data_IF_731085300313
#
_entry.id   IF_731085300313
#
_cell.length_a   1.000
_cell.length_b   1.000
_cell.length_c   1.000
_cell.angle_alpha   90.00
_cell.angle_beta   90.00
_cell.angle_gamma   90.00
#
_symmetry.space_group_name_H-M   'P 1'
#
loop_
_entity.id
_entity.type
_entity.pdbx_description
1 polymer ?
#
# COMPACT_ATOMS: atom_id res chain seq x y z
N UNK A 1 -31.52 -21.87 9.62
CA UNK A 1 -31.05 -21.59 11.13
C UNK A 1 -29.35 -21.87 11.27
N UNK A 2 -28.37 -21.58 11.33
CA UNK A 2 -26.76 -22.09 10.92
C UNK A 2 -26.36 -22.51 11.84
N UNK A 3 -26.01 -23.93 11.53
CA UNK A 3 -24.72 -24.54 12.46
C UNK A 3 -23.55 -24.36 12.40
N UNK A 4 -23.29 -23.26 11.76
CA UNK A 4 -21.72 -22.37 11.73
C UNK A 4 -21.18 -21.34 12.88
N UNK A 5 -21.89 -21.24 14.03
CA UNK A 5 -21.01 -20.53 15.17
C UNK A 5 -20.44 -21.46 16.09
N UNK A 6 -20.23 -22.65 16.31
CA UNK A 6 -19.22 -23.83 16.98
C UNK A 6 -18.43 -23.97 16.23
N UNK A 7 -17.95 -24.39 15.19
CA UNK A 7 -17.39 -24.41 14.31
C UNK A 7 -15.94 -23.09 14.56
N UNK A 8 -16.49 -22.17 13.83
CA UNK A 8 -15.17 -21.11 14.65
C UNK A 8 -14.65 -20.74 15.76
N UNK A 9 -15.78 -21.62 17.14
CA UNK A 9 -15.37 -21.46 17.89
C UNK A 9 -14.08 -22.78 18.52
N UNK A 10 -13.82 -23.41 18.13
CA UNK A 10 -13.04 -24.48 17.56
C UNK A 10 -11.85 -24.38 17.21
N UNK A 11 -11.21 -23.24 16.16
CA UNK A 11 -10.17 -22.91 15.79
C UNK A 11 -9.81 -21.80 16.51
N UNK A 12 -10.16 -20.60 17.64
CA UNK A 12 -10.04 -19.94 18.74
C UNK A 12 -9.36 -20.64 19.90
N UNK A 13 -10.36 -22.55 19.77
CA UNK A 13 -9.63 -23.07 21.13
C UNK A 13 -8.36 -23.43 20.70
N UNK A 14 -8.27 -24.07 19.45
CA UNK A 14 -6.89 -24.16 18.89
C UNK A 14 -5.80 -23.35 18.67
N UNK A 15 -6.06 -22.40 19.10
CA UNK A 15 -5.08 -20.97 19.16
C UNK A 15 -4.46 -21.17 20.41
N UNK A 16 -5.00 -21.80 21.62
CA UNK A 16 -4.94 -21.90 22.64
C UNK A 16 -3.47 -22.95 23.55
N UNK A 17 -3.60 -24.09 22.77
CA UNK A 17 -2.52 -25.29 23.04
C UNK A 17 -1.22 -25.47 22.71
N UNK A 18 -0.47 -25.08 23.78
CA UNK A 18 0.82 -24.36 23.61
C UNK A 18 1.72 -25.50 23.37
N UNK A 19 1.50 -27.07 23.11
CA UNK A 19 2.26 -28.35 22.56
C UNK A 19 2.25 -28.06 20.95
N UNK A 20 1.45 -27.48 20.67
CA UNK A 20 1.21 -27.35 19.28
C UNK A 20 2.13 -26.31 18.46
N UNK A 21 2.43 -25.21 19.44
CA UNK A 21 3.33 -24.40 18.94
C UNK A 21 4.71 -24.86 18.70
N UNK A 22 5.78 -25.19 19.30
CA UNK A 22 6.93 -26.04 19.22
C UNK A 22 6.59 -26.84 17.48
N UNK A 23 6.00 -27.71 17.30
CA UNK A 23 5.80 -28.60 15.86
C UNK A 23 6.27 -27.58 14.87
N UNK A 24 4.88 -26.66 15.12
CA UNK A 24 4.62 -25.07 13.92
C UNK A 24 6.23 -24.14 13.78
N UNK A 25 6.62 -24.08 14.80
CA UNK A 25 7.73 -23.39 14.97
C UNK A 25 9.03 -24.29 14.03
N UNK A 26 9.66 -25.89 13.78
CA UNK A 26 10.49 -26.43 13.18
C UNK A 26 9.60 -26.16 11.64
N UNK A 27 8.34 -26.19 11.51
CA UNK A 27 7.95 -26.41 9.89
C UNK A 27 7.70 -24.90 9.42
N UNK A 28 7.60 -23.99 9.68
CA UNK A 28 7.63 -22.44 9.86
C UNK A 28 9.19 -22.15 8.76
N UNK A 29 10.07 -22.35 9.90
CA UNK A 29 12.02 -22.67 9.99
C UNK A 29 12.31 -22.88 8.27
N UNK A 30 11.09 -24.52 7.91
CA UNK A 30 11.36 -24.97 6.89
C UNK A 30 10.81 -24.25 5.33
N UNK A 31 10.12 -24.06 6.26
CA UNK A 31 8.62 -22.94 4.69
C UNK A 31 9.61 -21.76 4.22
N UNK A 32 9.63 -21.04 5.55
CA UNK A 32 10.65 -19.81 5.22
C UNK A 32 11.83 -20.01 4.41
N UNK A 33 12.81 -20.96 4.43
CA UNK A 33 14.32 -21.23 4.00
C UNK A 33 14.26 -21.81 2.88
N UNK A 34 12.52 -22.52 2.33
CA UNK A 34 12.75 -22.97 0.73
C UNK A 34 11.73 -21.61 0.50
N UNK A 35 10.95 -20.44 0.45
CA UNK A 35 10.52 -19.37 0.36
C UNK A 35 11.62 -18.81 -0.54
N UNK A 36 12.66 -18.38 0.99
CA UNK A 36 13.68 -17.42 0.43
C UNK A 36 14.94 -18.01 -0.68
N UNK A 37 14.57 -19.71 -0.64
CA UNK A 37 15.51 -19.87 -1.56
C UNK A 37 14.94 -19.79 -3.24
N UNK A 38 13.22 -20.09 -3.37
CA UNK A 38 12.91 -19.20 -4.66
C UNK A 38 12.52 -18.28 -4.75
N UNK A 39 12.48 -16.84 -3.70
CA UNK A 39 12.87 -15.92 -4.05
C UNK A 39 14.07 -15.28 -4.72
N UNK A 40 14.99 -16.33 -4.54
CA UNK A 40 16.69 -15.94 -4.69
C UNK A 40 16.53 -16.59 -6.27
N UNK A 41 16.25 -17.57 -6.52
CA UNK A 41 15.96 -18.46 -7.92
C UNK A 41 14.88 -17.19 -8.78
N UNK A 42 14.06 -16.74 -8.56
CA UNK A 42 12.95 -15.77 -9.19
C UNK A 42 13.93 -14.30 -9.62
N UNK A 43 14.98 -14.02 -8.61
CA UNK A 43 15.56 -12.82 -8.47
C UNK A 43 16.92 -13.25 -10.13
N UNK A 44 17.68 -14.16 -9.60
CA UNK A 44 18.66 -15.14 -10.72
C UNK A 44 18.14 -15.20 -12.06
N UNK A 45 16.49 -15.41 -12.74
CA UNK A 45 16.27 -15.68 -13.59
C UNK A 45 15.89 -13.89 -14.39
N UNK A 46 16.46 -13.30 -14.34
CA UNK A 46 15.86 -11.74 -14.35
C UNK A 46 17.52 -11.45 -14.60
N UNK A 47 18.01 -10.95 -15.58
CA UNK A 47 19.49 -10.34 -16.08
C UNK A 47 19.87 -9.04 -15.48
N UNK A 48 19.63 -9.20 -14.41
CA UNK A 48 20.28 -7.89 -13.50
C UNK A 48 21.91 -7.58 -13.42
N UNK A 49 22.53 -7.88 -14.33
CA UNK A 49 23.76 -7.90 -14.54
C UNK A 49 24.59 -6.88 -14.89
N UNK A 50 24.00 -5.64 -14.58
CA UNK A 50 24.54 -4.23 -14.82
C UNK A 50 24.24 -3.01 -13.82
N UNK A 51 23.49 -3.56 -12.66
CA UNK A 51 23.46 -2.39 -11.31
C UNK A 51 24.32 -3.22 -10.00
N UNK A 52 25.40 -2.18 -10.04
CA UNK A 52 26.35 -2.15 -8.92
C UNK A 52 25.73 -2.54 -7.87
N UNK A 53 26.94 -3.83 -7.20
CA UNK A 53 27.42 -4.13 -6.22
C UNK A 53 27.88 -2.44 -5.30
N UNK A 54 27.33 -2.89 -4.00
CA UNK A 54 28.12 -2.17 -3.02
C UNK A 54 27.12 -1.75 -2.31
N UNK A 55 27.36 -2.20 -0.29
CA UNK A 55 26.62 -1.94 0.37
C UNK A 55 27.30 -2.62 1.72
N UNK A 56 28.06 -2.05 2.45
CA UNK A 56 28.81 -2.05 4.11
C UNK A 56 28.82 -0.57 4.25
N UNK A 57 28.54 -0.77 5.46
CA UNK A 57 28.17 0.08 7.00
C UNK A 57 27.75 1.71 6.40
N UNK A 58 26.53 2.01 7.24
CA UNK A 58 26.45 2.69 8.92
C UNK A 58 25.25 2.89 9.21
N UNK A 59 24.94 2.74 10.35
CA UNK A 59 24.33 3.09 11.12
C UNK A 59 24.07 4.63 11.96
N UNK A 60 23.12 5.76 11.63
CA UNK A 60 23.05 7.10 12.35
C UNK A 60 21.71 7.59 12.56
N UNK A 61 21.36 7.82 14.10
CA UNK A 61 20.14 7.91 14.40
C UNK A 61 19.07 9.32 13.88
N UNK A 62 17.91 8.30 13.61
CA UNK A 62 16.74 9.34 13.40
C UNK A 62 16.46 10.15 14.62
N UNK A 63 16.12 11.69 13.86
CA UNK A 63 15.82 12.51 14.91
C UNK A 63 14.06 12.67 14.86
N UNK A 64 13.37 12.77 16.61
CA UNK A 64 12.35 12.72 16.54
C UNK A 64 11.01 13.97 15.94
N UNK A 65 9.88 13.56 15.54
CA UNK A 65 8.93 14.51 14.45
C UNK A 65 8.57 15.70 15.57
N UNK A 66 8.98 16.43 15.09
CA UNK A 66 8.53 17.85 15.80
C UNK A 66 8.60 19.10 15.16
N UNK A 67 9.14 18.40 13.64
CA UNK A 67 9.20 20.05 13.14
C UNK A 67 8.71 19.47 11.58
N UNK A 68 7.82 19.43 11.20
CA UNK A 68 7.40 19.25 9.80
C UNK A 68 6.69 20.97 9.68
N UNK A 69 7.38 21.82 8.96
CA UNK A 69 6.61 22.49 8.34
C UNK A 69 5.52 22.40 7.25
N UNK A 70 4.43 22.90 7.59
CA UNK A 70 3.36 23.10 6.63
C UNK A 70 3.44 24.27 5.83
N UNK A 71 4.33 23.97 4.58
CA UNK A 71 4.30 25.06 3.29
C UNK A 71 5.74 24.51 2.58
N UNK A 72 5.27 24.78 1.39
CA UNK A 72 6.15 24.66 0.42
C UNK A 72 7.58 26.02 0.53
N UNK A 73 8.59 25.32 1.44
CA UNK A 73 9.39 26.39 1.41
C UNK A 73 10.24 26.40 -0.18
N UNK A 74 10.38 27.23 -0.69
CA UNK A 74 10.81 28.01 -1.89
C UNK A 74 13.06 28.18 -1.52
N UNK A 75 13.41 27.37 -2.38
CA UNK A 75 14.67 26.34 -2.41
C UNK A 75 15.34 28.15 -2.93
N UNK A 76 16.27 28.81 -1.45
CA UNK A 76 16.92 29.78 -1.91
C UNK A 76 18.39 29.21 -2.99
N UNK A 77 18.51 30.14 -4.11
CA UNK A 77 19.25 29.46 -5.11
C UNK A 77 19.80 30.86 -5.99
N UNK A 78 20.61 30.59 -6.66
CA UNK A 78 20.87 31.93 -7.67
C UNK A 78 20.24 31.67 -8.84
N UNK A 79 19.19 33.41 -9.22
CA UNK A 79 19.03 33.11 -11.08
C UNK A 79 19.64 31.97 -11.74
N UNK A 80 20.83 32.15 -11.95
CA UNK A 80 21.57 31.63 -12.58
C UNK A 80 21.25 29.76 -12.74
N UNK A 81 21.64 29.91 -11.36
CA UNK A 81 21.18 28.42 -10.76
C UNK A 81 20.02 27.89 -11.49
N UNK A 82 18.73 28.44 -11.32
CA UNK A 82 17.27 28.60 -10.75
C UNK A 82 17.31 28.27 -12.89
N UNK A 83 18.17 29.30 -13.91
CA UNK A 83 17.82 29.37 -14.95
C UNK A 83 18.47 27.75 -15.97
N UNK A 84 19.68 27.26 -15.23
CA UNK A 84 20.56 26.80 -15.78
C UNK A 84 19.82 24.78 -15.10
N UNK A 85 18.68 24.91 -14.11
CA UNK A 85 18.21 23.83 -13.25
C UNK A 85 16.92 23.61 -14.60
N UNK A 86 16.37 25.33 -14.80
CA UNK A 86 15.34 24.52 -15.95
C UNK A 86 15.16 24.43 -17.21
N UNK A 87 16.47 24.26 -17.73
CA UNK A 87 17.10 24.63 -19.25
C UNK A 87 17.37 22.84 -19.15
N UNK A 88 17.49 22.80 -18.47
CA UNK A 88 18.24 21.13 -18.08
C UNK A 88 16.46 20.32 -17.79
N UNK A 89 15.68 20.45 -17.02
CA UNK A 89 14.59 19.93 -16.93
C UNK A 89 13.65 20.14 -18.09
N UNK A 90 13.69 21.19 -19.24
CA UNK A 90 13.17 21.47 -20.46
C UNK A 90 13.69 20.53 -21.55
N UNK A 91 14.75 19.96 -21.25
CA UNK A 91 15.57 18.92 -22.40
C UNK A 91 15.02 17.43 -21.39
N UNK A 92 14.92 17.37 -20.75
CA UNK A 92 14.88 16.13 -19.90
C UNK A 92 13.05 15.81 -20.40
N UNK A 93 12.73 16.35 -19.82
CA UNK A 93 10.90 16.31 -19.51
C UNK A 93 10.34 17.35 -20.72
N UNK A 94 10.40 17.42 -21.74
CA UNK A 94 10.04 18.26 -22.85
C UNK A 94 8.54 17.93 -22.82
N UNK A 95 7.38 19.12 -22.74
CA UNK A 95 6.48 19.25 -22.66
C UNK A 95 5.41 18.49 -23.80
N UNK A 96 4.33 17.86 -23.49
CA UNK A 96 3.80 17.01 -24.57
C UNK A 96 2.47 17.21 -25.15
N UNK A 97 1.72 17.99 -23.83
CA UNK A 97 0.54 18.59 -24.45
C UNK A 97 -0.62 18.57 -22.81
N UNK A 98 -1.78 19.47 -23.06
CA UNK A 98 -2.43 19.51 -21.97
C UNK A 98 -3.58 18.39 -21.94
N UNK A 99 -3.87 17.70 -20.77
CA UNK A 99 -4.99 16.62 -19.70
C UNK A 99 -5.65 17.77 -19.62
N UNK A 100 -6.86 17.67 -20.45
CA UNK A 100 -8.05 18.28 -19.54
C UNK A 100 -8.09 18.00 -18.12
N UNK A 101 -8.73 16.95 -18.12
CA UNK A 101 -9.54 16.62 -16.79
C UNK A 101 -7.99 16.02 -16.20
N UNK A 102 -8.46 16.09 -14.70
CA UNK A 102 -6.95 15.74 -13.89
C UNK A 102 -6.94 14.42 -13.19
N UNK A 103 -8.29 13.83 -13.13
CA UNK A 103 -8.62 12.55 -12.98
C UNK A 103 -8.32 11.76 -14.32
N UNK A 104 -7.89 12.17 -15.16
CA UNK A 104 -7.37 11.30 -16.47
C UNK A 104 -5.84 11.45 -16.73
N UNK A 105 -5.12 11.99 -14.91
CA UNK A 105 -3.46 12.38 -15.91
C UNK A 105 -3.03 11.39 -14.38
N UNK A 106 -3.08 9.84 -15.10
CA UNK A 106 -1.97 8.87 -14.65
C UNK A 106 -0.91 8.85 -15.58
N UNK A 107 0.22 8.29 -14.38
CA UNK A 107 1.50 8.37 -15.31
C UNK A 107 1.43 6.85 -15.09
N UNK A 108 2.52 6.29 -15.83
CA UNK A 108 2.78 4.39 -16.44
C UNK A 108 4.18 4.44 -15.25
N UNK A 109 4.89 3.05 -14.98
CA UNK A 109 5.41 2.69 -14.37
C UNK A 109 6.80 3.15 -14.92
N UNK A 110 6.98 3.05 -16.45
CA UNK A 110 8.28 3.48 -17.44
C UNK A 110 8.26 5.21 -16.64
N UNK A 111 7.32 5.63 -17.17
CA UNK A 111 7.40 7.33 -16.83
C UNK A 111 8.15 7.56 -15.74
N UNK A 112 7.56 6.35 -14.38
CA UNK A 112 7.93 7.00 -13.24
C UNK A 112 9.56 6.48 -12.82
N UNK A 113 9.77 5.16 -13.52
CA UNK A 113 11.40 5.17 -13.66
C UNK A 113 11.98 6.04 -14.29
N UNK A 114 11.58 6.90 -15.00
CA UNK A 114 12.57 7.82 -15.75
C UNK A 114 12.68 9.01 -15.13
N UNK A 115 11.49 9.50 -14.01
CA UNK A 115 11.48 10.40 -12.68
C UNK A 115 12.69 9.98 -12.29
N UNK A 116 12.75 8.95 -11.65
CA UNK A 116 13.64 8.24 -10.40
C UNK A 116 14.88 8.33 -11.30
N UNK A 117 14.95 7.77 -12.22
CA UNK A 117 16.49 8.09 -13.08
C UNK A 117 17.13 9.39 -13.08
N UNK A 118 16.48 10.31 -13.57
CA UNK A 118 16.89 11.53 -13.37
C UNK A 118 16.61 11.90 -12.20
N UNK A 119 16.29 11.66 -11.31
CA UNK A 119 16.47 12.51 -9.92
C UNK A 119 17.76 11.58 -8.89
N UNK A 120 18.42 10.56 -9.43
CA UNK A 120 19.37 9.79 -9.00
C UNK A 120 20.54 10.34 -9.37
N UNK A 121 20.41 10.39 -10.89
CA UNK A 121 21.57 11.18 -11.56
C UNK A 121 21.98 12.64 -11.38
N UNK A 122 21.19 13.63 -10.81
CA UNK A 122 21.37 14.79 -9.96
C UNK A 122 21.12 15.15 -8.69
N UNK A 123 20.84 14.42 -7.94
CA UNK A 123 20.20 14.90 -6.65
C UNK A 123 21.50 14.82 -5.46
N UNK A 124 22.64 14.52 -5.93
CA UNK A 124 23.71 14.65 -5.08
C UNK A 124 24.16 16.25 -5.26
N UNK A 125 23.73 17.16 -6.22
CA UNK A 125 23.64 18.18 -6.35
C UNK A 125 23.24 19.36 -5.73
N UNK A 126 21.75 18.52 -5.35
CA UNK A 126 20.52 19.06 -4.28
C UNK A 126 20.66 19.32 -2.80
N UNK A 127 19.87 20.32 -2.53
CA UNK A 127 20.01 20.11 -1.08
C UNK A 127 18.47 20.13 -0.32
N UNK A 128 18.64 19.93 0.95
CA UNK A 128 17.02 19.89 1.57
C UNK A 128 16.62 21.37 1.57
N UNK A 129 15.79 21.54 1.51
CA UNK A 129 15.35 22.80 2.07
C UNK A 129 15.04 23.35 3.08
N UNK A 130 14.90 22.44 4.23
CA UNK A 130 14.77 22.75 5.66
C UNK A 130 16.17 23.65 6.32
N UNK A 131 17.41 22.58 6.24
CA UNK A 131 18.55 23.19 6.19
C UNK A 131 19.12 23.99 5.36
N UNK A 132 18.77 24.35 4.39
CA UNK A 132 19.79 24.61 3.09
C UNK A 132 21.06 23.91 2.61
N UNK A 133 21.52 22.92 3.80
CA UNK A 133 22.90 22.40 3.93
C UNK A 133 23.30 21.07 3.67
N UNK A 134 22.20 20.20 3.58
CA UNK A 134 22.23 18.73 3.70
C UNK A 134 22.23 18.19 2.05
N UNK A 135 22.92 17.59 1.54
CA UNK A 135 23.39 16.98 0.16
C UNK A 135 21.90 16.16 0.09
N UNK A 136 21.44 16.07 -0.97
CA UNK A 136 20.23 14.95 -1.07
C UNK A 136 20.94 13.65 -1.32
N UNK A 137 20.38 12.45 -1.00
CA UNK A 137 20.78 11.40 -1.67
C UNK A 137 19.64 10.17 -2.23
N UNK A 138 19.74 9.78 -3.38
CA UNK A 138 18.45 8.77 -3.26
C UNK A 138 17.52 8.17 -2.56
N UNK A 139 18.35 7.78 -1.59
CA UNK A 139 17.86 6.71 -0.45
C UNK A 139 16.90 7.60 0.66
N UNK A 140 17.29 8.70 0.48
CA UNK A 140 16.49 9.68 1.48
C UNK A 140 15.47 10.88 0.75
N UNK A 141 15.82 11.29 -0.63
CA UNK A 141 14.87 11.85 -1.59
C UNK A 141 13.35 11.57 -1.68
N UNK A 142 12.96 12.48 -1.20
CA UNK A 142 11.22 12.21 -1.01
C UNK A 142 9.88 13.30 -1.75
N UNK A 143 9.17 13.56 -2.12
CA UNK A 143 8.48 14.30 -2.77
C UNK A 143 8.71 15.32 -2.12
N UNK A 144 8.81 15.90 -0.95
CA UNK A 144 8.96 16.98 -0.73
C UNK A 144 10.11 17.86 -0.75
N UNK A 145 11.11 16.64 -1.25
CA UNK A 145 12.67 17.20 -1.66
C UNK A 145 12.18 17.48 -3.39
N UNK A 146 11.43 16.75 -4.54
CA UNK A 146 11.38 16.28 -5.54
C UNK A 146 10.12 17.46 -5.65
N UNK A 147 9.95 17.57 -5.80
CA UNK A 147 8.68 18.86 -5.44
C UNK A 147 9.32 20.52 -6.15
N UNK A 148 10.22 20.85 -5.30
CA UNK A 148 10.76 22.32 -4.91
C UNK A 148 12.20 21.75 -6.40
N UNK A 149 12.86 20.82 -6.14
CA UNK A 149 13.45 20.81 -7.40
C UNK A 149 13.78 20.12 -8.47
N UNK A 150 12.56 19.55 -8.81
CA UNK A 150 12.22 18.93 -9.89
C UNK A 150 10.78 19.30 -10.77
N UNK A 151 9.84 18.87 -9.79
CA UNK A 151 8.21 18.88 -10.25
C UNK A 151 7.95 20.20 -10.59
N UNK A 152 8.05 21.24 -9.84
CA UNK A 152 7.52 22.72 -9.66
C UNK A 152 8.21 23.20 -10.92
N UNK A 153 9.75 23.35 -10.83
CA UNK A 153 10.91 24.28 -11.78
C UNK A 153 10.11 23.68 -13.47
N UNK A 154 9.83 22.07 -13.10
CA UNK A 154 9.99 21.30 -14.57
C UNK A 154 8.09 21.52 -15.53
N UNK A 155 7.38 22.41 -14.57
CA UNK A 155 5.92 22.61 -14.87
C UNK A 155 5.72 24.15 -15.33
N UNK A 156 7.01 25.01 -13.98
CA UNK A 156 6.41 26.16 -14.36
C UNK A 156 6.19 27.20 -15.43
N UNK A 157 6.53 27.00 -16.56
CA UNK A 157 6.51 27.60 -17.60
C UNK A 157 5.14 27.93 -18.40
N UNK A 158 4.53 26.28 -17.71
CA UNK A 158 3.43 25.50 -19.11
C UNK A 158 1.62 25.72 -17.98
N UNK A 159 2.60 26.37 -16.79
CA UNK A 159 1.82 25.97 -15.80
C UNK A 159 1.10 24.31 -15.43
N UNK A 160 1.54 23.49 -16.24
CA UNK A 160 1.14 21.79 -15.89
C UNK A 160 1.32 21.09 -14.78
N UNK A 161 1.01 19.70 -14.86
CA UNK A 161 1.24 18.82 -14.38
C UNK A 161 2.35 17.73 -14.80
N UNK A 162 2.81 16.87 -13.89
CA UNK A 162 4.31 16.39 -14.25
C UNK A 162 3.70 15.27 -15.55
N UNK A 163 2.87 14.75 -15.07
CA UNK A 163 2.39 13.78 -16.38
C UNK A 163 1.56 14.05 -17.73
N UNK A 164 2.21 15.56 -17.62
CA UNK A 164 1.79 16.65 -18.89
C UNK A 164 2.69 16.57 -19.76
N UNK A 165 4.17 16.51 -19.38
CA UNK A 165 5.83 16.43 -19.24
C UNK A 165 5.99 14.94 -20.25
N UNK A 166 5.27 13.78 -20.18
CA UNK A 166 5.31 12.66 -20.93
C UNK A 166 3.78 12.58 -21.83
N UNK A 167 3.13 12.58 -21.47
CA UNK A 167 2.03 12.54 -22.72
C UNK A 167 0.77 13.69 -22.46
N UNK A 168 0.39 14.44 -23.65
CA UNK A 168 -0.94 15.21 -24.20
C UNK A 168 -1.67 14.56 -24.52
N UNK A 169 -1.94 13.21 -23.71
CA UNK A 169 -3.34 12.61 -24.13
C UNK A 169 -3.57 11.75 -23.13
N UNK A 170 -4.94 11.86 -22.80
CA UNK A 170 -5.70 11.10 -21.47
C UNK A 170 -5.07 10.11 -21.40
N UNK A 171 -5.05 9.71 -19.94
CA UNK A 171 -4.16 8.54 -19.29
C UNK A 171 -5.10 8.02 -17.77
N UNK A 172 -6.41 7.91 -18.05
CA UNK A 172 -7.15 7.12 -17.35
C UNK A 172 -5.99 6.15 -16.44
N UNK A 173 -6.12 6.33 -15.20
CA UNK A 173 -5.84 5.47 -14.00
C UNK A 173 -6.89 4.54 -13.94
N UNK A 174 -5.46 3.21 -13.79
CA UNK A 174 -6.16 1.75 -13.97
C UNK A 174 -6.07 1.78 -11.54
N UNK A 175 -4.91 2.23 -11.28
CA UNK A 175 -5.19 2.44 -9.91
C UNK A 175 -4.53 3.81 -9.54
N UNK A 176 -5.36 4.06 -8.22
CA UNK A 176 -5.02 5.47 -7.54
C UNK A 176 -4.10 4.75 -6.53
N UNK A 177 -3.02 6.04 -5.84
CA UNK A 177 -1.90 5.44 -5.28
C UNK A 177 -2.24 6.40 -4.32
N UNK A 178 -2.62 5.70 -3.22
CA UNK A 178 -2.82 6.48 -1.72
C UNK A 178 -1.68 6.56 -0.45
N UNK A 179 -0.93 7.24 -0.52
CA UNK A 179 0.32 6.87 0.00
C UNK A 179 1.22 8.90 1.07
N UNK A 180 1.90 8.83 0.98
CA UNK A 180 2.58 10.14 1.77
C UNK A 180 3.72 10.53 1.50
N UNK A 181 4.05 12.09 1.10
CA UNK A 181 4.67 12.37 0.22
C UNK A 181 6.46 12.07 1.04
N UNK A 182 6.72 11.55 2.08
CA UNK A 182 8.03 11.39 2.64
C UNK A 182 9.11 10.71 2.83
N UNK A 183 7.94 9.66 2.23
CA UNK A 183 8.94 8.26 1.28
C UNK A 183 9.37 8.46 0.07
N UNK A 184 10.49 7.61 0.59
CA UNK A 184 11.94 7.64 -0.61
C UNK A 184 11.29 7.18 -1.62
N UNK A 185 11.78 8.40 -3.12
CA UNK A 185 10.99 7.81 -4.25
C UNK A 185 11.45 6.38 -4.97
N UNK A 186 12.96 6.25 -4.42
CA UNK A 186 13.04 4.81 -4.93
C UNK A 186 12.35 3.24 -4.48
N UNK A 187 12.24 3.97 -3.10
CA UNK A 187 11.05 2.69 -2.65
C UNK A 187 9.81 2.89 -3.21
N UNK A 188 9.28 4.15 -3.28
CA UNK A 188 7.99 3.83 -3.96
C UNK A 188 7.71 4.15 -5.02
N UNK A 189 9.04 4.16 -5.91
CA UNK A 189 9.54 3.55 -7.36
C UNK A 189 9.10 1.99 -7.65
N UNK A 190 9.80 1.25 -6.37
CA UNK A 190 10.09 -0.09 -6.38
C UNK A 190 9.01 -0.58 -5.73
N UNK A 191 8.05 -0.17 -5.10
CA UNK A 191 6.60 -0.91 -4.53
C UNK A 191 5.97 -0.35 -5.67
N UNK A 192 5.76 0.42 -6.84
CA UNK A 192 4.67 0.00 -7.91
C UNK A 192 5.35 -0.60 -8.94
N UNK A 193 6.70 -0.99 -8.93
CA UNK A 193 7.44 -1.71 -9.74
C UNK A 193 7.02 -3.28 -9.42
N UNK A 194 6.97 -3.59 -8.00
CA UNK A 194 6.59 -5.01 -7.52
C UNK A 194 5.27 -5.09 -7.54
N UNK A 195 4.30 -4.44 -7.58
CA UNK A 195 2.53 -4.77 -7.64
C UNK A 195 2.70 -5.02 -9.55
N UNK A 196 3.03 -4.00 -10.36
CA UNK A 196 3.08 -4.34 -11.70
C UNK A 196 3.36 -5.74 -11.56
N UNK A 197 4.40 -6.54 -11.38
CA UNK A 197 4.93 -7.57 -11.62
C UNK A 197 3.91 -8.76 -10.57
N UNK A 198 3.50 -8.57 -9.63
CA UNK A 198 2.75 -9.69 -9.08
C UNK A 198 1.87 -9.10 -9.49
N UNK A 199 0.95 -8.32 -9.98
CA UNK A 199 -0.50 -8.31 -11.09
C UNK A 199 -0.55 -8.54 -12.27
N UNK A 200 1.00 -8.52 -12.91
CA UNK A 200 1.21 -8.57 -14.24
C UNK A 200 0.73 -7.64 -15.07
N UNK A 201 1.28 -6.52 -14.44
CA UNK A 201 0.59 -5.07 -15.44
C UNK A 201 1.33 -4.68 -16.42
N UNK A 202 1.03 -4.48 -17.61
CA UNK A 202 1.91 -3.47 -18.77
C UNK A 202 2.73 -2.47 -18.23
N UNK A 203 4.49 -2.24 -17.76
CA UNK A 203 4.84 -1.35 -17.31
C UNK A 203 4.26 0.66 -17.84
N UNK A 204 3.91 0.44 -19.51
CA UNK A 204 3.75 1.28 -20.30
C UNK A 204 2.21 1.50 -20.58
N UNK A 205 1.27 0.84 -19.94
CA UNK A 205 0.12 1.27 -20.30
C UNK A 205 -0.56 0.85 -18.94
N UNK A 206 -0.71 0.24 -18.27
CA UNK A 206 -1.08 0.52 -17.06
C UNK A 206 -0.68 2.10 -16.65
N UNK A 207 -1.60 2.56 -15.85
CA UNK A 207 -1.50 4.25 -15.69
C UNK A 207 -2.26 4.07 -13.68
N UNK A 208 -1.15 4.84 -12.87
CA UNK A 208 -1.39 5.74 -12.05
C UNK A 208 -1.91 6.62 -11.65
N UNK A 209 -2.49 7.51 -10.73
CA UNK A 209 -2.79 8.46 -10.11
C UNK A 209 -2.04 8.65 -9.04
N UNK A 210 -1.30 9.41 -9.21
CA UNK A 210 -0.23 10.15 -7.76
C UNK A 210 -0.72 11.24 -7.54
N UNK A 211 -0.88 11.78 -6.36
CA UNK A 211 -1.07 13.52 -6.28
C UNK A 211 -0.35 13.86 -6.75
N UNK A 212 1.17 14.49 -6.70
CA UNK A 212 1.95 15.31 -6.70
C UNK A 212 2.58 15.36 -8.12
N UNK A 213 1.98 14.06 -8.77
CA UNK A 213 2.25 14.05 -10.65
C UNK A 213 1.32 14.49 -11.38
N UNK A 214 0.24 14.07 -10.77
CA UNK A 214 -0.93 14.79 -11.68
C UNK A 214 -1.77 16.09 -11.27
N UNK A 215 -2.45 16.53 -10.39
CA UNK A 215 -2.00 18.03 -9.51
C UNK A 215 -1.23 18.22 -10.17
N UNK A 216 -1.68 19.79 -10.97
CA UNK A 216 -0.97 20.99 -11.19
C UNK A 216 -0.56 21.86 -9.51
N UNK A 217 0.95 21.62 -9.40
CA UNK A 217 1.36 22.17 -8.21
C UNK A 217 1.85 23.77 -8.27
N UNK A 218 1.53 23.98 -8.74
CA UNK A 218 1.25 26.04 -8.88
C UNK A 218 -0.17 26.22 -9.10
N UNK A 219 -1.06 25.44 -9.24
CA UNK A 219 -2.76 25.86 -8.78
C UNK A 219 -3.21 24.77 -8.26
N UNK A 220 -2.76 24.36 -7.40
CA UNK A 220 -3.46 23.47 -6.23
C UNK A 220 -5.11 23.38 -5.63
N UNK A 221 -5.42 24.64 -5.11
CA UNK A 221 -6.46 24.86 -4.79
C UNK A 221 -7.26 25.08 -5.75
N UNK A 222 -7.02 24.95 -7.08
CA UNK A 222 -8.05 25.00 -8.51
C UNK A 222 -8.63 23.31 -8.08
N UNK A 223 -7.46 21.73 -7.29
CA UNK A 223 -7.79 21.36 -7.63
C UNK A 223 -7.81 19.71 -5.97
N UNK A 224 -8.13 20.84 -4.86
CA UNK A 224 -9.08 20.63 -3.56
C UNK A 224 -9.93 21.49 -3.14
N UNK A 225 -11.46 21.37 -2.99
CA UNK A 225 -12.81 21.51 -2.85
C UNK A 225 -12.87 21.51 -1.72
N UNK A 226 -13.72 22.57 -0.90
CA UNK A 226 -14.36 22.44 0.41
C UNK A 226 -15.22 20.66 0.27
N UNK A 227 -16.04 20.45 -0.75
CA UNK A 227 -15.98 19.21 -0.56
C UNK A 227 -15.17 18.08 -1.00
N UNK A 228 -14.68 17.22 -0.14
CA UNK A 228 -13.65 16.16 -0.99
C UNK A 228 -14.12 15.44 -2.07
N UNK A 229 -15.74 15.24 -2.02
CA UNK A 229 -16.38 14.34 -3.60
C UNK A 229 -16.22 15.37 -4.64
N UNK A 230 -15.87 16.63 -4.37
CA UNK A 230 -15.11 17.47 -5.94
C UNK A 230 -13.98 17.41 -6.42
N UNK A 231 -12.96 17.12 -5.01
CA UNK A 231 -11.71 16.99 -5.76
C UNK A 231 -11.15 15.98 -6.57
N UNK A 232 -10.27 16.40 -7.06
CA UNK A 232 -9.31 15.32 -8.35
C UNK A 232 -8.79 14.19 -7.24
N UNK A 233 -8.83 13.57 -6.16
CA UNK A 233 -9.08 12.61 -5.48
C UNK A 233 -9.94 11.02 -5.57
N UNK A 234 -11.30 12.50 -5.44
CA UNK A 234 -12.19 11.34 -5.64
C UNK A 234 -12.39 10.96 -7.18
N UNK A 235 -12.57 12.50 -7.85
CA UNK A 235 -12.66 11.90 -9.62
C UNK A 235 -12.08 11.04 -9.73
N UNK A 236 -10.60 10.79 -9.35
CA UNK A 236 -9.77 9.72 -10.06
C UNK A 236 -9.48 8.49 -9.57
N UNK A 237 -10.34 8.34 -8.38
CA UNK A 237 -10.79 6.79 -7.92
C UNK A 237 -12.69 7.08 -8.43
N UNK A 238 -12.96 7.26 -9.06
CA UNK A 238 -14.60 6.91 -9.45
C UNK A 238 -13.92 6.43 -11.02
N UNK A 239 -12.53 7.06 -11.44
CA UNK A 239 -12.26 6.25 -13.09
C UNK A 239 -11.16 4.73 -12.51
N UNK A 240 -10.87 4.80 -11.42
CA UNK A 240 -9.80 3.58 -11.28
C UNK A 240 -10.69 2.51 -10.87
N UNK A 241 -10.06 1.10 -11.05
CA UNK A 241 -10.29 -0.31 -11.18
C UNK A 241 -9.85 -0.79 -9.23
N UNK A 242 -8.77 0.20 -8.76
CA UNK A 242 -8.22 -0.34 -7.64
C UNK A 242 -7.77 0.71 -6.96
N UNK A 243 -6.92 0.80 -5.51
CA UNK A 243 -6.21 1.61 -4.76
C UNK A 243 -5.31 0.59 -4.13
N UNK A 244 -3.75 1.15 -4.55
CA UNK A 244 -2.65 1.01 -3.85
C UNK A 244 -2.25 1.59 -2.51
N UNK A 245 -2.38 1.41 -1.88
CA UNK A 245 -1.81 1.88 -0.61
C UNK A 245 -0.37 1.75 -0.72
N UNK A 246 0.49 2.66 -0.46
CA UNK A 246 2.27 2.53 0.23
C UNK A 246 2.22 2.65 0.95
N UNK A 247 2.77 1.99 1.97
CA UNK A 247 3.22 2.22 3.30
C UNK A 247 4.58 2.32 3.80
N UNK A 248 5.00 3.35 4.62
CA UNK A 248 6.25 3.20 4.62
C UNK A 248 6.81 2.49 5.73
N UNK A 249 7.71 1.78 6.15
CA UNK A 249 8.41 0.80 7.09
C UNK A 249 9.35 1.68 7.98
N UNK A 250 9.95 3.64 7.70
CA UNK A 250 10.49 4.32 8.65
C UNK A 250 9.52 4.40 9.68
N UNK A 251 8.32 4.75 9.54
CA UNK A 251 6.81 5.00 10.14
C UNK A 251 6.29 3.61 10.90
N UNK A 252 5.73 3.43 11.54
CA UNK A 252 4.42 2.55 11.63
C UNK A 252 3.10 2.59 10.32
N UNK A 253 3.68 2.47 8.97
CA UNK A 253 2.55 3.35 8.34
C UNK A 253 2.05 4.31 7.97
N UNK A 254 2.70 5.15 8.15
CA UNK A 254 2.68 6.95 8.42
C UNK A 254 0.77 7.27 7.10
N UNK A 255 0.81 6.45 6.18
CA UNK A 255 -0.07 6.80 5.63
C UNK A 255 -1.71 7.03 6.50
N UNK A 256 -1.38 5.87 7.11
CA UNK A 256 -2.88 5.65 8.48
C UNK A 256 -2.93 6.58 9.55
N UNK A 257 -2.05 7.96 9.31
CA UNK A 257 -2.00 8.79 10.26
C UNK A 257 -2.45 9.86 9.78
N UNK A 258 -2.73 10.02 7.90
CA UNK A 258 -3.17 11.35 7.38
C UNK A 258 -4.12 11.15 6.98
N UNK A 259 -5.25 11.98 7.22
CA UNK A 259 -6.69 12.20 7.16
C UNK A 259 -7.16 12.04 5.50
N UNK A 260 -6.42 12.40 4.37
CA UNK A 260 -6.28 12.17 3.03
C UNK A 260 -6.69 10.87 2.59
N UNK A 261 -5.34 10.29 3.30
CA UNK A 261 -5.42 8.63 3.09
C UNK A 261 -6.75 7.79 3.83
N UNK A 262 -6.77 8.26 5.12
CA UNK A 262 -8.23 8.02 5.33
C UNK A 262 -9.46 8.32 4.94
N UNK A 263 -9.63 9.33 3.93
CA UNK A 263 -10.93 9.80 3.28
C UNK A 263 -10.91 8.27 1.71
N UNK A 264 -9.00 8.58 1.88
CA UNK A 264 -8.85 7.35 0.01
C UNK A 264 -9.36 6.08 0.82
N UNK A 265 -9.28 5.44 2.18
CA UNK A 265 -9.29 4.42 2.40
C UNK A 265 -11.26 3.87 2.67
N UNK A 266 -11.65 5.29 2.87
CA UNK A 266 -13.38 5.16 3.00
C UNK A 266 -13.98 4.50 1.86
N UNK A 267 -13.64 5.69 0.60
CA UNK A 267 -13.48 5.50 -0.80
C UNK A 267 -13.78 3.99 -0.99
N UNK A 268 -12.55 3.81 -0.94
CA UNK A 268 -11.95 2.04 -1.39
C UNK A 268 -12.92 0.99 -0.54
N UNK A 269 -12.90 1.06 0.43
CA UNK A 269 -13.58 0.44 1.23
C UNK A 269 -15.47 0.12 1.71
N UNK A 270 -15.53 1.58 1.57
CA UNK A 270 -17.53 1.95 2.15
C UNK A 270 -18.03 2.58 1.27
N UNK A 271 -17.31 3.29 0.52
CA UNK A 271 -18.45 3.99 -0.85
C UNK A 271 -18.72 3.38 -1.69
N UNK A 272 -20.21 3.34 -2.12
CA UNK A 272 -20.85 2.99 -2.66
C UNK A 272 -21.68 3.63 -4.10
N UNK A 273 -20.85 5.14 -3.73
CA UNK A 273 -21.40 5.95 -4.84
C UNK A 273 -21.29 5.98 -6.53
N UNK A 274 -19.61 5.16 -6.47
CA UNK A 274 -19.31 4.83 -7.79
C UNK A 274 -19.78 3.62 -8.58
N UNK A 275 -19.95 4.37 -10.10
CA UNK A 275 -20.86 3.53 -10.85
C UNK A 275 -19.67 2.14 -10.90
N UNK A 276 -18.63 2.21 -10.84
CA UNK A 276 -17.85 0.97 -11.24
C UNK A 276 -17.85 0.39 -9.74
N UNK A 277 -17.59 -1.21 -9.82
CA UNK A 277 -17.40 -2.21 -8.54
C UNK A 277 -16.50 -1.51 -7.61
N UNK A 278 -16.63 -2.34 -6.26
CA UNK A 278 -15.83 -1.33 -5.54
C UNK A 278 -14.43 -1.43 -5.78
N UNK A 279 -13.46 -0.62 -5.25
CA UNK A 279 -11.89 -0.26 -5.16
C UNK A 279 -11.01 -1.82 -5.05
N UNK A 280 -10.71 -2.43 -6.02
CA UNK A 280 -9.32 -3.46 -5.25
C UNK A 280 -8.37 -3.05 -4.42
N UNK A 281 -8.53 -3.03 -3.08
CA UNK A 281 -6.93 -2.75 -2.16
C UNK A 281 -6.32 -3.03 -1.84
N UNK A 282 -4.75 -2.88 -2.73
CA UNK A 282 -3.58 -3.46 -2.52
C UNK A 282 -2.64 -2.96 -1.58
N UNK A 283 -2.07 -3.42 -0.82
CA UNK A 283 -1.07 -2.88 0.39
C UNK A 283 0.59 -2.80 -0.01
N UNK A 284 1.14 -2.32 -0.43
CA UNK A 284 2.38 -2.62 -0.81
C UNK A 284 3.43 -1.95 0.69
N UNK A 285 4.80 -2.54 1.37
CA UNK A 285 5.35 -1.99 1.87
C UNK A 285 6.96 -2.34 1.25
N UNK A 286 8.10 -1.47 1.17
CA UNK A 286 8.92 -1.48 1.36
C UNK A 286 9.74 -1.74 2.33
N UNK A 287 10.44 -2.76 2.68
CA UNK A 287 11.77 -2.64 3.40
C UNK A 287 13.01 -3.08 3.62
N UNK A 288 13.82 -3.43 4.29
CA UNK A 288 15.59 -3.84 4.27
C UNK A 288 15.57 -4.82 3.51
N UNK A 289 14.12 -6.09 3.59
CA UNK A 289 14.32 -7.08 3.48
C UNK A 289 13.88 -7.10 1.72
N UNK A 290 13.49 -6.11 0.95
CA UNK A 290 12.24 -5.97 -0.28
C UNK A 290 11.18 -5.43 0.15
N UNK A 291 10.41 -5.51 -1.53
CA UNK A 291 9.01 -4.77 -0.95
C UNK A 291 8.58 -6.17 -1.34
N UNK A 292 7.33 -6.23 -0.54
CA UNK A 292 6.04 -7.26 -0.13
C UNK A 292 4.41 -6.88 -0.39
N UNK A 293 4.05 -7.13 -0.74
CA UNK A 293 2.54 -7.13 -1.43
C UNK A 293 1.44 -7.71 -0.64
N UNK A 294 0.48 -7.16 -0.11
CA UNK A 294 -0.75 -7.56 0.01
C UNK A 294 -1.78 -7.72 -0.90
N UNK A 295 -2.36 -8.46 -1.53
CA UNK A 295 -3.44 -7.73 -3.06
C UNK A 295 -5.12 -8.59 -2.47
N UNK A 296 -5.87 -7.45 -3.03
CA UNK A 296 -7.37 -7.75 -2.74
C UNK A 296 -7.40 -8.60 -4.13
N UNK A 297 -8.28 -9.98 -3.77
CA UNK A 297 -8.46 -11.09 -4.48
C UNK A 297 -7.32 -11.36 -4.87
N UNK A 298 -7.23 -12.10 -5.54
CA UNK A 298 -5.87 -13.32 -6.33
C UNK A 298 -5.38 -12.50 -7.64
N UNK A 299 -3.83 -12.49 -7.66
CA UNK A 299 -3.52 -12.72 -9.06
C UNK A 299 -4.18 -13.47 -10.01
N UNK A 300 -3.75 -13.14 -11.60
CA UNK A 300 -4.15 -14.01 -12.60
C UNK A 300 -3.10 -15.43 -12.54
N UNK A 301 -2.20 -16.00 -12.03
CA UNK A 301 -1.75 -16.88 -12.02
C UNK A 301 -2.61 -17.66 -10.57
N UNK A 302 -3.09 -16.84 -9.75
CA UNK A 302 -3.65 -17.92 -8.35
C UNK A 302 -5.40 -17.68 -8.74
N UNK A 303 -5.76 -16.75 -9.73
CA UNK A 303 -7.29 -17.09 -10.06
C UNK A 303 -7.34 -18.01 -11.39
N UNK A 304 -6.26 -18.58 -11.88
CA UNK A 304 -6.07 -19.70 -13.43
C UNK A 304 -6.68 -21.35 -12.22
N UNK A 305 -5.43 -20.95 -11.37
CA UNK A 305 -5.67 -22.16 -10.74
C UNK A 305 -6.84 -22.81 -9.90
N UNK A 306 -7.22 -21.39 -8.93
CA UNK A 306 -8.96 -21.46 -8.97
C UNK A 306 -9.69 -22.15 -9.60
N UNK A 307 -9.70 -21.37 -11.29
CA UNK A 307 -10.60 -21.43 -11.81
C UNK A 307 -10.61 -23.12 -12.31
N UNK A 308 -9.23 -23.73 -12.45
CA UNK A 308 -9.23 -24.66 -12.81
C UNK A 308 -9.64 -25.84 -12.10
N UNK A 309 -10.32 -25.60 -10.80
CA UNK A 309 -10.77 -26.46 -10.07
C UNK A 309 -10.03 -26.82 -8.72
N UNK A 310 -8.78 -25.78 -8.32
CA UNK A 310 -7.89 -26.11 -7.34
C UNK A 310 -7.98 -25.16 -6.31
N UNK A 311 -9.23 -24.57 -5.77
CA UNK A 311 -9.29 -23.30 -4.90
C UNK A 311 -8.66 -22.99 -3.48
N UNK A 312 -8.25 -24.61 -3.06
CA UNK A 312 -7.46 -24.80 -1.75
C UNK A 312 -5.94 -24.35 -2.14
N UNK A 313 -5.40 -24.75 -3.44
CA UNK A 313 -4.40 -24.15 -4.02
C UNK A 313 -3.54 -22.89 -4.14
N UNK A 314 -4.73 -22.43 -4.57
CA UNK A 314 -4.80 -20.67 -5.45
C UNK A 314 -5.01 -20.31 -3.93
N UNK A 315 -5.33 -20.43 -2.78
CA UNK A 315 -5.62 -19.85 -1.53
C UNK A 315 -4.22 -20.24 -0.46
N UNK A 316 -3.57 -21.03 -0.97
CA UNK A 316 -2.44 -21.95 -0.65
C UNK A 316 -1.65 -20.62 -1.11
N UNK A 317 -1.37 -20.88 -2.12
CA UNK A 317 -0.54 -19.56 -2.83
C UNK A 317 -0.17 -18.46 -2.60
N UNK A 318 -1.25 -17.83 -2.79
CA UNK A 318 -1.93 -16.40 -2.31
C UNK A 318 -1.41 -16.28 -0.65
N UNK A 319 -1.60 -16.94 0.05
CA UNK A 319 -1.29 -17.54 1.58
C UNK A 319 0.92 -17.14 1.69
N UNK A 320 1.19 -18.27 0.89
CA UNK A 320 2.62 -18.30 0.78
C UNK A 320 3.62 -16.51 0.13
N UNK A 321 2.87 -15.90 -0.39
CA UNK A 321 3.39 -15.17 -1.43
C UNK A 321 3.64 -13.91 -0.31
N UNK A 322 2.24 -13.58 0.30
CA UNK A 322 1.78 -12.84 1.33
C UNK A 322 2.96 -13.23 2.98
N UNK A 323 2.96 -13.94 2.96
CA UNK A 323 3.92 -14.67 4.73
C UNK A 323 4.80 -13.90 4.87
N UNK A 324 5.22 -13.18 3.97
CA UNK A 324 7.00 -11.92 4.42
C UNK A 324 6.47 -11.02 4.68
N UNK A 325 4.98 -9.96 4.47
CA UNK A 325 4.60 -9.01 4.35
C UNK A 325 5.01 -8.56 6.01
N UNK A 326 5.52 -7.22 6.42
CA UNK A 326 6.29 -6.56 7.48
C UNK A 326 4.81 -6.49 8.47
N UNK A 327 5.33 -7.22 9.78
CA UNK A 327 4.63 -7.15 11.09
C UNK A 327 4.25 -6.00 11.60
N UNK A 328 5.08 -5.48 11.48
CA UNK A 328 4.70 -3.42 12.52
C UNK A 328 4.04 -3.20 11.28
N UNK A 329 3.78 -2.99 10.18
CA UNK A 329 2.77 -2.86 9.41
C UNK A 329 1.56 -2.98 9.34
N UNK A 330 1.36 -4.43 9.59
CA UNK A 330 0.42 -5.08 10.10
C UNK A 330 -0.32 -4.95 11.18
N UNK A 331 0.45 -4.65 12.16
CA UNK A 331 -0.03 -4.33 13.52
C UNK A 331 -0.06 -2.93 13.69
N UNK A 332 0.39 -1.99 13.11
CA UNK A 332 -0.52 -0.38 12.47
C UNK A 332 -1.98 -0.55 12.18
N UNK A 333 -2.18 -1.53 10.84
CA UNK A 333 -3.56 -1.87 10.16
C UNK A 333 -4.52 -2.40 11.05
N UNK A 334 -3.91 -3.39 12.28
CA UNK A 334 -5.14 -3.35 13.07
C UNK A 334 -5.36 -2.67 14.48
N UNK A 335 -4.69 -1.88 14.80
CA UNK A 335 -4.79 -0.61 15.38
C UNK A 335 -5.29 0.83 15.24
N UNK A 336 -5.56 0.90 13.84
CA UNK A 336 -5.83 1.87 13.10
C UNK A 336 -7.38 2.59 13.55
N UNK A 337 -7.43 3.77 13.79
CA UNK A 337 -8.12 4.97 13.99
C UNK A 337 -8.61 5.89 12.88
N UNK A 338 -9.51 5.70 11.90
CA UNK A 338 -9.64 6.84 10.99
C UNK A 338 -9.66 8.10 11.65
N UNK A 339 -10.42 8.28 12.48
CA UNK A 339 -10.54 9.59 12.91
C UNK A 339 -9.53 10.14 14.00
N UNK A 340 -8.66 9.48 14.22
CA UNK A 340 -7.15 10.31 14.99
C UNK A 340 -6.07 10.01 13.92
N UNK A 341 -6.71 10.28 12.36
CA UNK A 341 -5.94 10.93 11.69
C UNK A 341 -5.70 12.24 11.34
N UNK A 342 -4.41 13.30 11.21
CA UNK A 342 -4.32 14.46 11.03
C UNK A 342 -3.85 14.97 9.54
N UNK A 343 -4.15 16.12 9.47
CA UNK A 343 -4.39 17.19 8.60
C UNK A 343 -2.83 18.24 8.81
N UNK A 344 -2.31 18.63 7.68
CA UNK A 344 -1.32 20.03 7.42
C UNK A 344 -2.15 21.17 7.64
N UNK A 345 -3.48 21.03 6.64
CA UNK A 345 -4.45 22.25 7.17
C UNK A 345 -5.63 21.60 7.86
N UNK A 346 -5.92 22.39 9.08
CA UNK A 346 -6.92 21.47 9.35
C UNK A 346 -8.46 21.48 9.20
N UNK A 347 -8.80 22.81 8.31
CA UNK A 347 -9.91 21.82 7.21
C UNK A 347 -10.48 21.34 6.58
N UNK A 348 -9.21 20.41 5.65
CA UNK A 348 -9.26 19.30 5.39
C UNK A 348 -9.92 18.15 6.26
N UNK A 349 -9.24 18.03 7.64
CA UNK A 349 -9.56 17.60 8.84
C UNK A 349 -11.13 16.95 9.14
N UNK A 350 -11.37 18.44 8.99
CA UNK A 350 -12.81 19.06 9.38
C UNK A 350 -13.73 18.57 7.99
N UNK A 351 -13.81 18.85 6.86
CA UNK A 351 -14.25 18.69 5.82
C UNK A 351 -14.26 17.04 5.26
N UNK A 352 -13.09 16.17 5.74
CA UNK A 352 -13.15 14.73 5.49
C UNK A 352 -13.97 14.35 6.24
N UNK A 353 -13.57 14.43 7.63
CA UNK A 353 -14.51 13.48 8.56
C UNK A 353 -15.99 13.60 8.31
N UNK A 354 -16.38 15.30 8.26
CA UNK A 354 -17.82 14.98 7.87
C UNK A 354 -18.43 14.31 6.77
N UNK A 355 -17.47 14.58 5.73
CA UNK A 355 -17.90 14.18 4.11
C UNK A 355 -17.85 12.05 4.74
N UNK A 356 -16.91 11.67 5.35
CA UNK A 356 -17.01 10.29 5.62
C UNK A 356 -17.80 9.79 6.75
N UNK A 357 -18.53 10.85 7.66
CA UNK A 357 -19.73 10.87 8.39
C UNK A 357 -21.56 10.98 7.33
N UNK A 358 -21.34 11.36 5.92
CA UNK A 358 -22.49 11.34 5.20
C UNK A 358 -23.41 12.74 5.01
N UNK A 359 -22.62 13.87 6.03
CA UNK A 359 -22.86 15.24 6.14
C UNK A 359 -22.90 15.96 4.78
N UNK A 360 -24.08 16.61 4.43
CA UNK A 360 -24.11 17.36 3.30
C UNK A 360 -23.37 18.89 3.53
N UNK A 361 -23.16 19.11 2.14
CA UNK A 361 -22.20 20.29 1.64
C UNK A 361 -22.30 21.49 3.08
N UNK A 362 -23.03 21.77 3.12
CA UNK A 362 -23.41 23.03 4.25
C UNK A 362 -23.23 22.63 5.64
N UNK A 363 -22.87 21.32 5.88
CA UNK A 363 -22.45 20.78 7.49
C UNK A 363 -21.04 20.31 7.52
N UNK A 364 -20.18 20.68 6.57
CA UNK A 364 -18.89 19.72 6.58
C UNK A 364 -18.04 20.81 7.04
N UNK A 365 -18.68 22.18 7.50
CA UNK A 365 -17.44 23.40 8.40
C UNK A 365 -18.22 22.87 10.17
N UNK A 366 -18.71 21.91 10.39
CA UNK A 366 -18.87 21.87 11.75
C UNK A 366 -18.29 20.94 12.62
N UNK A 367 -18.39 20.75 13.44
CA UNK A 367 -17.04 19.91 14.65
C UNK A 367 -17.27 18.66 13.74
N UNK A 368 -15.94 18.25 13.33
CA UNK A 368 -16.87 16.38 13.59
C UNK A 368 -16.80 15.59 14.55
N UNK A 369 -17.77 14.64 14.49
CA UNK A 369 -18.21 13.34 15.30
C UNK A 369 -17.20 13.02 16.00
N UNK A 370 -16.99 12.52 17.00
CA UNK A 370 -15.52 11.79 18.32
C UNK A 370 -15.62 10.67 17.71
N UNK A 371 -16.84 9.75 17.50
CA UNK A 371 -17.29 8.76 17.07
C UNK A 371 -18.36 8.59 16.08
N UNK A 372 -18.21 8.04 15.05
CA UNK A 372 -19.39 7.55 13.87
C UNK A 372 -19.13 6.23 13.66
N UNK A 373 -20.57 6.02 12.51
CA UNK A 373 -20.90 4.32 12.48
C UNK A 373 -20.12 3.84 11.44
N UNK A 374 -19.84 5.04 10.27
CA UNK A 374 -18.81 4.68 9.10
C UNK A 374 -17.39 5.02 9.13
N UNK A 375 -16.41 5.54 10.56
CA UNK A 375 -15.75 5.85 11.00
C UNK A 375 -15.15 3.96 11.55
N UNK A 376 -16.75 3.69 12.27
CA UNK A 376 -16.35 2.91 13.02
C UNK A 376 -16.41 1.58 11.99
N UNK A 377 -17.05 1.08 10.42
CA UNK A 377 -17.28 0.52 9.81
C UNK A 377 -15.70 0.44 8.55
N UNK A 378 -15.18 1.75 8.54
CA UNK A 378 -13.39 1.64 7.49
C UNK A 378 -12.74 1.13 8.79
N UNK A 379 -12.40 0.80 9.97
CA UNK A 379 -11.47 0.75 10.89
C UNK A 379 -11.94 -0.69 11.26
N UNK A 380 -12.79 -1.26 11.09
CA UNK A 380 -13.23 -3.04 11.02
C UNK A 380 -12.88 -3.68 9.50
N UNK A 381 -13.76 -3.00 8.75
CA UNK A 381 -13.13 -3.28 7.67
C UNK A 381 -11.66 -3.55 6.90
N UNK A 382 -11.05 -2.42 7.41
CA UNK A 382 -9.56 -2.42 7.31
C UNK A 382 -8.46 -3.48 7.75
N UNK A 383 -8.67 -3.38 9.49
CA UNK A 383 -8.71 -4.19 10.44
C UNK A 383 -8.56 -5.85 10.27
N UNK A 384 -10.02 -5.82 9.35
CA UNK A 384 -10.24 -7.34 8.97
C UNK A 384 -9.10 -7.55 7.93
N UNK A 385 -9.24 -7.09 6.73
CA UNK A 385 -7.91 -6.97 5.79
C UNK A 385 -6.63 -7.28 6.31
N UNK A 386 -6.34 -6.57 6.57
CA UNK A 386 -5.07 -6.98 7.46
C UNK A 386 -4.78 -8.67 8.39
N UNK A 387 -5.83 -8.32 9.17
CA UNK A 387 -6.05 -9.58 10.18
C UNK A 387 -6.05 -10.88 9.16
N UNK A 388 -6.74 -10.98 8.40
CA UNK A 388 -7.11 -11.53 6.99
C UNK A 388 -5.03 -12.43 6.63
N UNK A 389 -4.70 -11.34 6.28
CA UNK A 389 -3.41 -11.72 5.91
C UNK A 389 -2.34 -12.08 6.82
N UNK A 390 -2.63 -11.52 8.08
CA UNK A 390 -1.92 -11.91 9.05
C UNK A 390 -2.43 -13.58 9.11
N UNK A 391 -3.11 -14.07 9.17
CA UNK A 391 -3.55 -15.31 10.10
C UNK A 391 -2.58 -16.43 10.29
N UNK A 392 -2.41 -16.43 9.13
CA UNK A 392 -1.48 -17.94 8.40
C UNK A 392 0.03 -16.81 8.91
N UNK A 393 0.61 -16.08 8.92
CA UNK A 393 1.82 -15.89 9.24
C UNK A 393 2.13 -15.70 10.86
N UNK A 394 1.04 -15.48 11.52
CA UNK A 394 0.79 -15.32 12.99
C UNK A 394 0.54 -16.70 13.58
N UNK A 395 0.28 -17.58 12.86
CA UNK A 395 0.04 -18.79 13.33
C UNK A 395 1.49 -19.69 13.03
N UNK A 396 2.53 -19.50 12.02
CA UNK A 396 3.45 -20.03 12.24
C UNK A 396 4.33 -19.22 12.82
N UNK A 397 4.23 -18.67 13.41
CA UNK A 397 5.03 -17.26 14.05
C UNK A 397 4.94 -17.33 15.87
N UNK A 398 3.56 -18.33 15.96
CA UNK A 398 2.78 -18.56 17.16
C UNK A 398 2.48 -17.45 17.97
N UNK A 399 2.87 -16.20 17.12
CA UNK A 399 2.29 -14.53 17.51
C UNK A 399 0.11 -14.31 17.39
N UNK A 400 -0.33 -14.94 16.78
CA UNK A 400 -1.53 -14.72 16.66
C UNK A 400 -2.66 -14.32 17.72
N UNK A 401 -2.28 -15.20 18.81
CA UNK A 401 -3.34 -14.46 20.28
C UNK A 401 -2.16 -13.65 20.79
N UNK A 402 -1.09 -12.90 20.65
CA UNK A 402 -0.47 -11.63 20.68
C UNK A 402 -0.61 -10.66 20.06
N UNK A 403 -0.91 -10.86 18.98
CA UNK A 403 -1.80 -9.72 17.58
C UNK A 403 -2.82 -9.46 18.24
N UNK A 404 -3.83 -10.26 18.71
CA UNK A 404 -5.07 -10.14 19.34
C UNK A 404 -5.93 -10.28 17.54
N UNK A 405 -5.88 -11.12 16.51
CA UNK A 405 -6.29 -11.61 15.61
C UNK A 405 -7.37 -12.48 15.44
N UNK A 406 -8.05 -13.05 16.37
CA UNK A 406 -9.22 -13.87 16.42
C UNK A 406 -10.32 -12.87 17.09
N UNK A 407 -10.20 -11.68 17.63
CA UNK A 407 -10.63 -10.58 18.17
C UNK A 407 -11.41 -9.65 17.05
N UNK A 408 -10.45 -9.21 16.61
CA UNK A 408 -10.60 -8.36 15.36
C UNK A 408 -11.42 -9.02 13.96
N UNK A 409 -10.89 -10.36 13.83
CA UNK A 409 -11.80 -11.30 12.84
C UNK A 409 -12.89 -11.22 13.54
N UNK A 410 -14.00 -11.68 14.50
CA UNK A 410 -14.93 -11.79 15.09
C UNK A 410 -15.58 -10.56 15.28
N UNK A 411 -15.26 -9.40 15.26
CA UNK A 411 -15.51 -8.15 15.31
C UNK A 411 -16.33 -7.89 13.73
N UNK A 412 -15.41 -8.09 13.07
CA UNK A 412 -15.73 -8.11 11.83
C UNK A 412 -16.80 -8.84 11.14
N UNK A 413 -16.65 -10.25 11.40
CA UNK A 413 -17.85 -11.37 11.04
C UNK A 413 -19.11 -10.36 11.91
N UNK A 414 -18.88 -10.19 12.88
CA UNK A 414 -20.35 -9.85 13.49
C UNK A 414 -20.94 -8.50 13.25
N UNK A 415 -19.96 -8.07 12.19
CA UNK A 415 -20.95 -6.48 11.69
C UNK A 415 -21.06 -6.75 9.90
N UNK A 416 -20.62 -7.79 9.38
CA UNK A 416 -20.47 -8.03 7.99
C UNK A 416 -21.63 -8.94 7.59
N UNK A 417 -23.01 -8.65 8.00
CA UNK A 417 -24.05 -9.34 7.74
C UNK A 417 -25.10 -9.39 6.57
N UNK A 418 -24.12 -8.10 5.39
CA UNK A 418 -24.91 -7.52 4.13
C UNK A 418 -23.45 -7.89 3.18
N UNK A 419 -22.76 -8.13 2.98
CA UNK A 419 -21.73 -8.12 1.78
C UNK A 419 -20.63 -9.08 1.75
N UNK A 420 -20.36 -9.97 1.09
CA UNK A 420 -19.40 -10.56 0.39
C UNK A 420 -18.38 -11.35 1.13
N UNK A 421 -17.88 -11.10 2.40
CA UNK A 421 -16.54 -11.71 3.26
C UNK A 421 -17.32 -12.92 3.71
N UNK A 422 -17.97 -13.54 3.49
CA UNK A 422 -18.81 -14.80 4.06
C UNK A 422 -18.14 -15.72 3.21
N UNK A 423 -18.04 -15.93 1.62
CA UNK A 423 -17.48 -16.97 1.02
C UNK A 423 -15.63 -17.08 0.97
N UNK A 424 -14.64 -16.27 1.75
CA UNK A 424 -13.47 -16.65 1.14
C UNK A 424 -13.37 -16.77 2.86
N UNK A 425 -13.72 -16.84 3.70
CA UNK A 425 -13.44 -17.05 5.35
C UNK A 425 -13.85 -19.06 5.13
N UNK A 426 -14.87 -18.86 4.88
CA UNK A 426 -15.36 -20.63 4.91
C UNK A 426 -14.18 -21.35 4.31
N UNK A 427 -13.59 -20.62 2.78
CA UNK A 427 -12.36 -21.68 2.08
C UNK A 427 -11.25 -21.37 3.12
N UNK A 428 -10.45 -20.30 3.90
CA UNK A 428 -9.44 -20.29 4.26
C UNK A 428 -9.57 -21.29 5.95
N UNK A 429 -10.44 -21.21 6.49
CA UNK A 429 -10.82 -21.74 7.50
C UNK A 429 -10.66 -23.23 7.03
N UNK A 430 -11.45 -23.66 6.06
CA UNK A 430 -11.58 -25.00 5.82
C UNK A 430 -10.04 -25.48 5.19
N UNK A 431 -9.14 -24.52 4.63
CA UNK A 431 -7.77 -24.83 3.79
C UNK A 431 -6.99 -25.42 5.45
N UNK A 432 -6.95 -24.47 6.80
CA UNK A 432 -6.53 -24.78 7.66
C UNK A 432 -6.40 -25.91 8.47
N UNK A 433 -7.99 -26.80 7.84
CA UNK A 433 -8.41 -27.63 8.69
C UNK A 433 -7.89 -29.04 8.50
N UNK A 434 -8.11 -28.80 6.73
CA UNK A 434 -7.39 -29.89 5.86
C UNK A 434 -5.77 -30.05 6.08
N UNK A 435 -5.06 -29.07 6.73
CA UNK A 435 -3.85 -28.42 6.84
C UNK A 435 -3.23 -29.53 7.87
N UNK A 436 -4.20 -29.48 9.15
CA UNK A 436 -4.21 -30.11 10.42
C UNK A 436 -4.39 -31.71 10.48
N UNK A 437 -5.41 -31.71 9.55
CA UNK A 437 -6.00 -33.41 9.80
C UNK A 437 -5.12 -34.18 8.39
N UNK A 438 -4.27 -33.83 7.51
CA UNK A 438 -3.62 -34.06 6.33
C UNK A 438 -2.23 -34.82 6.73
N UNK A 439 -1.86 -33.96 7.72
CA UNK A 439 -0.09 -34.52 8.43
C UNK A 439 -0.66 -35.41 9.59
N UNK A 440 -1.75 -34.87 10.36
CA UNK A 440 -1.65 -36.20 11.22
C UNK A 440 -1.85 -37.67 10.88
N UNK A 441 -2.17 -38.08 9.77
CA UNK A 441 -2.48 -39.17 9.26
C UNK A 441 -1.48 -40.02 8.42
N UNK A 442 -0.30 -38.91 8.17
CA UNK A 442 0.66 -39.65 7.36
C UNK A 442 1.88 -40.16 8.49
N UNK A 443 1.82 -39.56 9.75
CA UNK A 443 2.24 -40.32 10.85
C UNK A 443 2.24 -41.16 11.74
N UNK A 444 0.79 -42.11 11.15
CA UNK A 444 0.15 -43.17 11.60
C UNK A 444 0.76 -44.43 10.59
N UNK A 445 1.37 -44.41 9.92
CA UNK A 445 1.38 -45.06 8.83
C UNK A 445 2.84 -45.80 8.97
N UNK A 446 3.27 -45.84 9.42
CA UNK A 446 4.65 -46.48 10.00
C UNK A 446 5.05 -46.84 11.10
N UNK A 447 5.92 -47.85 11.02
CA UNK A 447 6.21 -48.92 12.27
C UNK A 447 4.67 -50.17 12.68
N UNK A 448 4.48 -51.06 12.01
CA UNK A 448 4.16 -52.30 12.37
C UNK A 448 5.39 -53.29 11.15
N UNK A 449 6.74 -53.51 11.94
CA UNK A 449 7.58 -54.39 11.09
C UNK A 449 8.06 -55.74 12.51
N UNK A 450 7.14 -57.20 12.08
CA UNK A 450 7.11 -57.53 12.74
C UNK A 450 8.45 -58.22 13.72
N UNK A 451 8.66 -58.61 14.94
CA UNK A 451 10.15 -59.36 14.96
C UNK A 451 9.43 -60.97 15.46
N UNK A 452 9.07 -62.07 14.76
CA UNK A 452 9.00 -63.31 14.97
C UNK A 452 10.89 -63.77 15.73
N UNK A 453 10.16 -64.73 16.69
CA UNK A 453 11.82 -65.70 17.02
C UNK A 453 11.80 -66.71 15.93
#
# INVERSE_FOLDING_TARGET
MSALPWKLLEVVKLLDDRAAADLRRQEAEVLLSRAAADLRRQEAEVPLSRICRCFRGFIADSPSDSQVPSGSQELKCSVADLERRTALLREAFPFQGYIQKTEERGISYEQLVRVKIFAEAHCHSWQDARDGKTKLQIATLNLYNLSPWLIKPATNDRNCALVELFSGIPCPPHWFCSHWWGEPIRDFVACIGHHCTVRQLCCRSTFYWVCAYANRQHSLNAEISSDPKQTSFYKSMCLADGLLLILDNIGPATPFTRVWCAYELFMALIDTTREKPPLLLDTVAHTDAGTQLLTDGFTATEAEVRDAGFPEDADRFKSLRELCFPIDVMKAGLSLRLQDAQASQPEDRRHILNSVADKNQNELDEEPASEHINYTRVNTQLASKFALACLRPALLRCSARRLGIAKVLRLGFAKSDSYGCFSFVSTTVTTTRVFINSYSTTKTATVTMSHNK
#
